data_IF_215102365602
#
_entry.id   IF_215102365602
#
_cell.length_a   1.000
_cell.length_b   1.000
_cell.length_c   1.000
_cell.angle_alpha   90.00
_cell.angle_beta   90.00
_cell.angle_gamma   90.00
#
_symmetry.space_group_name_H-M   'P 1'
#
loop_
_entity.id
_entity.type
_entity.pdbx_description
1 polymer ?
#
# COMPACT_ATOMS: atom_id res chain seq x y z
N UNK A 1 18.81 3.70 2.10
CA UNK A 1 18.16 2.42 2.17
C UNK A 1 19.57 1.24 2.22
N UNK A 2 20.43 1.57 1.41
CA UNK A 2 21.15 0.33 0.53
C UNK A 2 22.33 0.18 1.75
N UNK A 3 22.61 1.31 2.53
CA UNK A 3 23.35 1.26 3.63
C UNK A 3 23.12 0.58 4.26
N UNK A 4 21.47 0.76 5.06
CA UNK A 4 21.31 -0.06 6.16
C UNK A 4 20.69 -1.17 6.12
N UNK A 5 20.56 -2.06 4.56
CA UNK A 5 20.58 -3.19 4.08
C UNK A 5 21.98 -4.09 4.16
N UNK A 6 23.17 -2.94 3.57
CA UNK A 6 24.62 -3.60 3.90
C UNK A 6 24.87 -3.81 5.05
N UNK A 7 24.67 -2.85 5.96
CA UNK A 7 24.92 -3.52 7.54
C UNK A 7 23.87 -4.66 7.90
N UNK A 8 22.90 -4.65 7.44
CA UNK A 8 21.94 -6.60 7.81
C UNK A 8 22.83 -7.67 7.18
N UNK A 9 23.64 -7.32 6.16
CA UNK A 9 23.90 -8.72 5.66
C UNK A 9 24.87 -8.74 5.67
N UNK A 10 26.26 -7.71 6.77
CA UNK A 10 26.91 -7.95 7.20
C UNK A 10 26.71 -8.47 8.41
N UNK A 11 25.86 -8.16 9.28
CA UNK A 11 25.28 -8.91 10.32
C UNK A 11 24.99 -10.25 10.80
N UNK A 12 24.54 -11.00 9.44
CA UNK A 12 24.20 -12.18 8.80
C UNK A 12 25.56 -12.62 8.21
N UNK A 13 26.37 -12.11 7.51
CA UNK A 13 27.77 -12.74 7.70
C UNK A 13 28.30 -12.73 9.13
N UNK A 14 28.33 -11.98 9.91
CA UNK A 14 29.19 -12.28 10.81
C UNK A 14 28.51 -13.51 12.04
N UNK A 15 27.02 -13.59 11.80
CA UNK A 15 26.31 -15.09 12.43
C UNK A 15 27.83 -15.81 11.95
N UNK A 16 27.59 -16.20 10.09
CA UNK A 16 27.97 -17.12 9.97
C UNK A 16 30.00 -17.35 10.10
N UNK A 17 30.35 -16.50 10.60
CA UNK A 17 31.93 -16.32 10.66
C UNK A 17 31.87 -16.37 12.25
N UNK A 18 30.86 -16.52 13.10
CA UNK A 18 30.85 -16.25 14.53
C UNK A 18 30.47 -17.58 15.51
N UNK A 19 29.34 -18.23 14.86
CA UNK A 19 29.04 -19.50 14.84
C UNK A 19 28.41 -19.39 15.98
N UNK A 20 27.50 -18.57 16.21
CA UNK A 20 26.99 -19.16 18.00
C UNK A 20 26.47 -19.92 18.47
N UNK A 21 25.63 -20.66 17.52
CA UNK A 21 25.32 -22.47 17.82
C UNK A 21 26.35 -23.23 17.80
N UNK A 22 27.59 -23.14 17.71
CA UNK A 22 29.03 -23.64 17.98
C UNK A 22 29.93 -23.27 19.27
N UNK A 23 29.32 -21.94 19.96
CA UNK A 23 29.62 -21.38 20.70
C UNK A 23 28.85 -21.71 22.09
N UNK A 24 27.87 -21.94 21.73
CA UNK A 24 26.61 -22.17 22.61
C UNK A 24 26.73 -23.79 23.13
N UNK A 25 27.49 -24.30 22.95
CA UNK A 25 27.67 -25.92 22.59
C UNK A 25 28.64 -26.23 24.63
N UNK A 26 29.60 -25.22 24.22
CA UNK A 26 30.58 -25.05 25.22
C UNK A 26 30.01 -24.25 26.46
N UNK A 27 30.67 -24.67 27.42
CA UNK A 27 30.10 -23.52 29.08
C UNK A 27 31.37 -22.15 29.31
N UNK A 28 32.41 -23.08 28.28
CA UNK A 28 33.50 -21.61 28.54
C UNK A 28 33.58 -20.70 27.59
N UNK A 29 32.70 -20.73 26.30
CA UNK A 29 32.60 -20.06 25.34
C UNK A 29 31.35 -19.18 25.89
N UNK A 30 30.69 -19.54 27.07
CA UNK A 30 29.22 -18.13 27.19
C UNK A 30 29.60 -16.75 27.17
N UNK A 31 31.27 -16.45 27.59
CA UNK A 31 31.16 -14.91 27.72
C UNK A 31 31.40 -14.53 26.61
N UNK A 32 32.00 -15.07 25.83
CA UNK A 32 32.47 -15.10 23.68
C UNK A 32 30.39 -15.14 22.95
N UNK A 33 29.73 -16.14 23.47
CA UNK A 33 28.87 -15.78 22.96
C UNK A 33 27.22 -14.70 23.47
N UNK A 34 27.88 -14.30 24.80
CA UNK A 34 27.22 -13.28 25.24
C UNK A 34 27.53 -11.64 24.26
N UNK A 35 28.71 -11.46 24.08
CA UNK A 35 29.39 -10.66 23.16
C UNK A 35 28.52 -10.46 21.82
N UNK A 36 28.80 -12.06 21.08
CA UNK A 36 28.10 -11.98 19.96
C UNK A 36 27.14 -11.68 19.69
N UNK A 37 25.98 -12.04 20.48
CA UNK A 37 24.49 -11.95 20.12
C UNK A 37 24.83 -10.42 21.13
N UNK A 38 24.86 -10.09 21.98
CA UNK A 38 24.96 -8.61 22.27
C UNK A 38 24.59 -7.57 20.86
N UNK A 39 26.28 -7.68 20.29
CA UNK A 39 26.68 -7.43 19.10
C UNK A 39 25.54 -6.62 17.80
N UNK A 40 25.03 -8.64 18.26
CA UNK A 40 23.56 -8.65 16.95
C UNK A 40 22.88 -8.17 17.15
N UNK A 41 22.13 -8.08 18.17
CA UNK A 41 21.00 -7.22 19.36
C UNK A 41 21.15 -5.35 19.08
N UNK A 42 22.23 -5.13 19.33
CA UNK A 42 22.41 -3.89 19.02
C UNK A 42 22.48 -3.30 18.14
N UNK A 43 23.07 -3.98 16.83
CA UNK A 43 22.76 -3.84 15.37
C UNK A 43 21.39 -3.72 14.84
N UNK A 44 20.65 -4.77 15.57
CA UNK A 44 19.43 -5.06 15.20
C UNK A 44 18.56 -3.41 15.39
N UNK A 45 18.93 -3.12 16.57
CA UNK A 45 18.63 -2.11 17.17
C UNK A 45 18.75 -0.66 16.52
N UNK A 46 20.29 -0.79 16.09
CA UNK A 46 20.22 0.77 15.00
C UNK A 46 19.58 0.28 13.79
N UNK A 47 19.46 -0.70 12.93
CA UNK A 47 18.73 -0.64 11.97
C UNK A 47 17.65 -0.54 11.63
N UNK A 48 16.97 -0.66 12.89
CA UNK A 48 15.59 -0.77 13.03
C UNK A 48 14.95 0.58 13.41
N UNK A 49 16.08 1.19 14.44
CA UNK A 49 15.55 2.48 14.26
C UNK A 49 15.65 3.50 12.59
N UNK A 50 16.88 2.88 11.82
CA UNK A 50 16.80 3.99 10.86
C UNK A 50 15.90 3.30 9.48
N UNK A 51 15.27 2.63 9.77
CA UNK A 51 13.82 1.93 8.97
C UNK A 51 12.71 2.25 9.46
N UNK A 52 12.45 2.94 10.99
CA UNK A 52 11.02 3.75 11.34
C UNK A 52 10.69 4.55 10.19
N UNK A 53 11.43 4.99 9.43
CA UNK A 53 10.42 6.16 8.59
C UNK A 53 9.87 5.64 7.28
N UNK A 54 10.10 3.67 7.20
CA UNK A 54 10.13 3.32 6.10
C UNK A 54 9.03 2.38 6.58
N UNK A 55 9.33 1.17 7.18
CA UNK A 55 8.45 0.27 8.09
C UNK A 55 8.22 0.46 9.45
N UNK A 56 7.24 1.29 10.35
CA UNK A 56 6.96 1.73 10.72
C UNK A 56 6.72 0.67 12.02
N UNK A 57 5.59 0.16 11.46
CA UNK A 57 5.06 -0.93 12.30
C UNK A 57 5.64 -2.15 12.48
N UNK A 58 6.32 -2.65 11.80
CA UNK A 58 7.04 -3.76 11.66
C UNK A 58 8.34 -3.16 12.46
N UNK A 59 8.87 -1.87 12.63
CA UNK A 59 10.14 -1.52 13.66
C UNK A 59 9.33 -1.82 14.76
N UNK A 60 8.38 -1.47 15.38
CA UNK A 60 7.73 -1.64 16.64
C UNK A 60 7.80 -3.08 17.41
N UNK A 61 7.51 -4.06 16.35
CA UNK A 61 7.23 -5.17 16.82
C UNK A 61 8.54 -6.20 16.67
N UNK A 62 9.42 -5.02 16.54
CA UNK A 62 11.60 -5.84 16.04
C UNK A 62 11.42 -5.37 18.06
N UNK A 63 11.65 -4.02 18.02
CA UNK A 63 12.36 -3.50 19.19
C UNK A 63 11.25 -4.21 20.31
N UNK A 64 9.76 -4.80 20.01
CA UNK A 64 9.50 -5.43 20.89
C UNK A 64 10.07 -6.62 21.65
N UNK A 65 10.43 -7.52 20.33
CA UNK A 65 11.01 -8.61 20.26
C UNK A 65 12.37 -8.91 20.84
N UNK A 66 13.45 -7.74 20.78
CA UNK A 66 14.71 -7.62 21.05
C UNK A 66 14.34 -6.84 22.98
N UNK A 67 13.38 -6.03 23.21
CA UNK A 67 13.29 -6.02 24.60
C UNK A 67 13.96 -4.47 24.79
N UNK A 68 13.74 -3.56 23.60
CA UNK A 68 14.35 -2.24 23.50
C UNK A 68 13.61 -1.45 24.14
N UNK A 69 13.67 -1.04 24.98
CA UNK A 69 13.17 0.58 25.75
C UNK A 69 12.56 1.62 24.99
N UNK A 70 12.09 2.70 24.91
CA UNK A 70 11.23 3.60 23.86
C UNK A 70 12.57 4.40 24.18
N UNK A 71 13.30 4.86 25.44
CA UNK A 71 14.59 6.00 25.24
C UNK A 71 15.52 5.50 24.68
N UNK A 72 15.85 4.04 23.73
CA UNK A 72 17.12 3.69 22.88
C UNK A 72 16.51 3.68 21.51
N UNK A 73 15.04 3.94 21.25
CA UNK A 73 14.64 3.90 19.88
C UNK A 73 14.74 4.71 19.22
N UNK A 74 15.48 6.23 19.87
CA UNK A 74 15.09 7.62 19.39
C UNK A 74 16.48 7.37 18.26
N UNK A 75 16.45 8.44 17.52
CA UNK A 75 17.23 8.71 15.99
C UNK A 75 18.57 9.33 16.92
N UNK A 76 18.23 10.02 17.97
CA UNK A 76 19.57 10.24 18.49
C UNK A 76 20.39 9.69 19.19
N UNK A 77 19.96 8.11 19.51
CA UNK A 77 20.43 6.74 19.72
C UNK A 77 21.05 6.34 18.81
N UNK A 78 20.74 6.24 17.82
CA UNK A 78 21.31 5.16 16.31
C UNK A 78 22.22 5.69 16.10
N UNK A 79 23.31 6.55 16.57
CA UNK A 79 24.54 6.75 16.42
C UNK A 79 25.18 6.65 17.69
N UNK A 80 24.95 6.15 18.71
CA UNK A 80 25.25 5.69 20.18
C UNK A 80 25.14 3.80 20.07
N UNK A 81 26.51 3.45 20.12
CA UNK A 81 26.72 1.71 20.13
C UNK A 81 26.49 1.68 22.09
N UNK A 82 26.07 0.73 21.88
CA UNK A 82 26.03 -0.15 23.47
C UNK A 82 24.92 0.86 24.08
N UNK A 83 23.80 1.02 23.63
CA UNK A 83 23.17 2.08 24.07
C UNK A 83 21.69 1.01 24.96
N UNK A 84 21.30 -0.60 23.62
CA UNK A 84 20.87 -1.53 24.46
C UNK A 84 21.03 -2.07 25.86
N UNK A 85 20.14 -1.85 26.99
CA UNK A 85 20.52 -2.99 27.68
C UNK A 85 20.68 -3.92 27.69
N UNK A 86 22.34 -3.83 28.69
CA UNK A 86 23.06 -5.41 28.94
C UNK A 86 21.38 -6.91 29.85
N UNK A 87 20.73 -6.09 30.11
CA UNK A 87 19.97 -7.13 30.89
C UNK A 87 18.31 -7.30 30.13
N UNK A 88 18.84 -6.58 28.83
CA UNK A 88 17.44 -7.12 28.00
C UNK A 88 17.15 -8.24 27.99
N UNK A 89 15.73 -8.41 27.51
CA UNK A 89 15.67 -9.93 27.57
C UNK A 89 14.50 -9.99 26.04
N UNK A 90 14.96 -10.71 25.23
CA UNK A 90 14.48 -11.25 23.82
C UNK A 90 12.93 -11.83 24.36
N UNK A 91 12.11 -11.28 23.12
CA UNK A 91 10.86 -12.23 23.13
C UNK A 91 10.44 -12.74 22.03
N UNK A 92 9.91 -13.96 22.10
CA UNK A 92 9.74 -14.65 20.97
C UNK A 92 8.09 -14.15 20.50
N UNK A 93 8.23 -13.61 19.49
CA UNK A 93 6.96 -12.97 18.76
C UNK A 93 6.49 -13.95 17.30
N UNK A 94 5.59 -13.18 16.89
CA UNK A 94 5.11 -13.68 15.52
C UNK A 94 6.56 -13.63 14.53
N UNK A 95 6.18 -13.75 13.49
CA UNK A 95 6.78 -13.84 11.99
C UNK A 95 6.68 -12.50 11.33
N UNK A 96 7.99 -11.49 11.55
CA UNK A 96 6.99 -10.23 11.35
C UNK A 96 6.73 -10.22 9.61
N UNK A 97 7.65 -10.92 8.86
CA UNK A 97 7.86 -10.49 7.27
C UNK A 97 7.51 -12.78 7.26
N UNK A 98 6.30 -13.17 7.28
CA UNK A 98 5.79 -14.07 6.60
C UNK A 98 5.78 -14.15 5.53
N UNK A 99 6.35 -15.75 4.64
CA UNK A 99 6.08 -15.97 3.02
C UNK A 99 4.82 -16.00 2.81
N UNK A 100 4.52 -15.01 1.68
CA UNK A 100 2.88 -14.62 1.11
C UNK A 100 3.26 -15.81 0.39
N UNK A 101 1.79 -16.68 0.47
CA UNK A 101 1.46 -17.26 -1.48
C UNK A 101 0.80 -16.23 -2.57
N UNK A 102 1.49 -16.02 -3.39
CA UNK A 102 1.24 -14.80 -4.35
C UNK A 102 0.22 -15.37 -5.04
N UNK A 103 0.07 -16.99 -4.57
CA UNK A 103 -1.58 -16.87 -5.92
C UNK A 103 -2.66 -16.67 -5.02
N UNK A 104 -2.49 -16.95 -3.75
CA UNK A 104 -3.69 -16.26 -2.14
C UNK A 104 -3.90 -14.70 -2.44
N UNK A 105 -2.72 -14.15 -2.27
CA UNK A 105 -2.70 -12.70 -2.13
C UNK A 105 -3.06 -11.41 -3.15
N UNK A 106 -2.91 -12.77 -4.34
CA UNK A 106 -2.96 -11.82 -5.68
C UNK A 106 -4.75 -12.10 -6.02
N UNK A 107 -5.10 -13.09 -5.39
CA UNK A 107 -6.79 -13.39 -5.67
C UNK A 107 -7.67 -12.73 -4.59
N UNK A 108 -7.23 -12.70 -3.48
CA UNK A 108 -7.70 -11.59 -2.08
C UNK A 108 -7.78 -9.86 -3.12
N UNK A 109 -6.67 -9.61 -3.32
CA UNK A 109 -6.35 -8.65 -4.09
C UNK A 109 -7.25 -7.93 -4.64
N UNK A 110 -7.55 -9.25 -6.45
CA UNK A 110 -8.66 -9.31 -6.98
C UNK A 110 -10.02 -8.96 -6.46
N UNK A 111 -10.01 -9.66 -5.32
CA UNK A 111 -11.61 -9.29 -4.75
C UNK A 111 -11.96 -8.11 -3.84
N UNK A 112 -10.61 -7.53 -3.21
CA UNK A 112 -11.27 -5.98 -2.52
C UNK A 112 -10.80 -5.20 -3.57
N UNK A 113 -10.11 -5.04 -4.90
CA UNK A 113 -10.34 -4.07 -5.73
C UNK A 113 -11.54 -4.11 -6.45
N UNK A 114 -12.55 -5.24 -6.73
CA UNK A 114 -13.65 -5.46 -7.02
C UNK A 114 -14.57 -4.80 -6.60
N UNK A 115 -14.64 -5.12 -5.32
CA UNK A 115 -16.00 -4.58 -3.97
C UNK A 115 -15.37 -2.95 -3.97
N UNK A 116 -14.20 -2.19 -4.34
CA UNK A 116 -13.64 -1.28 -4.01
C UNK A 116 -14.29 -0.45 -5.24
N UNK A 117 -14.39 -1.30 -6.85
CA UNK A 117 -15.08 -0.39 -7.66
C UNK A 117 -16.06 -0.24 -7.90
N UNK A 118 -17.06 -1.86 -7.17
CA UNK A 118 -18.46 -1.78 -6.96
C UNK A 118 -19.13 -1.01 -5.77
N UNK A 119 -17.90 -0.34 -5.04
CA UNK A 119 -18.50 0.53 -4.30
C UNK A 119 -18.36 2.14 -4.73
N UNK A 120 -17.10 2.73 -5.10
CA UNK A 120 -17.48 3.76 -6.33
C UNK A 120 -18.15 4.08 -7.58
N UNK A 121 -18.80 3.13 -7.81
CA UNK A 121 -19.70 3.30 -9.33
C UNK A 121 -20.85 3.57 -8.84
N UNK A 122 -21.18 4.69 -8.87
CA UNK A 122 -22.71 5.39 -8.77
C UNK A 122 -23.94 4.32 -8.88
N UNK A 123 -24.31 4.17 -8.06
CA UNK A 123 -25.91 3.09 -8.58
C UNK A 123 -26.85 3.92 -9.79
N UNK A 124 -26.38 2.98 -11.05
CA UNK A 124 -27.17 3.67 -12.25
C UNK A 124 -28.45 3.10 -12.05
N UNK A 125 -29.32 4.08 -11.59
CA UNK A 125 -30.88 3.94 -11.81
C UNK A 125 -31.55 3.16 -13.37
N UNK A 126 -31.37 2.77 -14.05
CA UNK A 126 -31.68 1.77 -15.36
C UNK A 126 -33.27 2.52 -15.20
N UNK A 127 -33.81 3.41 -15.98
CA UNK A 127 -35.39 3.72 -16.19
C UNK A 127 -35.53 2.09 -16.98
N UNK A 128 -37.23 1.50 -16.11
CA UNK A 128 -37.52 0.37 -16.77
C UNK A 128 -37.68 0.17 -18.24
N UNK A 129 -37.49 -0.27 -19.62
CA UNK A 129 -37.60 -0.37 -21.32
C UNK A 129 -38.78 0.25 -20.87
N UNK A 130 -39.50 1.13 -22.00
CA UNK A 130 -41.03 1.09 -22.71
C UNK A 130 -41.51 0.14 -22.95
N UNK A 131 -42.79 -0.33 -22.56
CA UNK A 131 -43.66 -1.45 -22.93
C UNK A 131 -43.63 -1.72 -24.39
N UNK A 132 -44.05 0.15 -25.08
CA UNK A 132 -44.35 0.12 -26.33
C UNK A 132 -43.34 -0.06 -26.93
N UNK A 133 -43.19 -1.34 -28.27
CA UNK A 133 -42.56 -1.33 -29.02
C UNK A 133 -42.68 -0.53 -30.10
N UNK A 134 -41.53 0.48 -30.93
CA UNK A 134 -41.74 0.49 -32.53
C UNK A 134 -41.82 0.08 -33.09
N UNK A 135 -42.37 -0.29 -34.63
CA UNK A 135 -42.16 -1.06 -35.53
C UNK A 135 -40.86 -0.58 -36.05
N UNK A 136 -40.36 -1.74 -37.01
CA UNK A 136 -39.25 -1.33 -37.81
C UNK A 136 -38.88 0.01 -38.62
N UNK A 137 -40.00 0.02 -39.59
CA UNK A 137 -40.73 0.79 -40.51
C UNK A 137 -40.17 2.53 -39.53
N UNK A 138 -41.29 2.40 -38.58
CA UNK A 138 -40.96 3.90 -38.03
C UNK A 138 -39.81 4.18 -37.45
N UNK A 139 -38.84 3.51 -36.80
CA UNK A 139 -38.08 3.21 -36.63
C UNK A 139 -36.70 3.87 -37.72
N UNK A 140 -37.02 3.36 -38.69
CA UNK A 140 -35.94 3.44 -39.65
C UNK A 140 -36.20 5.18 -40.64
N UNK A 141 -37.59 5.49 -40.08
CA UNK A 141 -37.54 7.44 -40.38
C UNK A 141 -37.09 8.19 -39.40
N UNK A 142 -36.57 7.79 -38.49
CA UNK A 142 -35.52 8.94 -37.44
C UNK A 142 -34.25 8.61 -37.68
N UNK A 143 -33.64 9.63 -38.09
CA UNK A 143 -32.68 10.35 -38.41
C UNK A 143 -31.52 10.29 -37.10
N UNK A 144 -30.54 9.61 -36.75
CA UNK A 144 -29.56 9.85 -35.77
C UNK A 144 -28.32 10.33 -36.08
N UNK A 145 -27.90 11.71 -35.64
CA UNK A 145 -26.64 11.78 -35.64
C UNK A 145 -25.71 12.18 -34.69
N UNK A 146 -24.53 11.92 -35.04
CA UNK A 146 -23.13 12.58 -34.23
C UNK A 146 -23.28 13.75 -34.75
N UNK A 147 -23.04 14.64 -33.69
CA UNK A 147 -23.16 15.91 -33.77
C UNK A 147 -22.04 16.88 -32.56
N UNK A 148 -21.28 17.68 -32.93
CA UNK A 148 -20.55 18.34 -32.20
C UNK A 148 -21.20 19.67 -31.26
N UNK A 149 -20.99 20.04 -30.55
CA UNK A 149 -21.16 20.85 -29.13
C UNK A 149 -20.66 21.96 -29.68
N UNK A 150 -21.25 23.22 -29.93
CA UNK A 150 -20.44 24.55 -30.22
C UNK A 150 -20.34 25.21 -29.07
N UNK A 151 -21.75 25.49 -28.45
CA UNK A 151 -21.87 25.43 -27.16
C UNK A 151 -23.18 25.44 -26.25
N UNK A 152 -23.61 25.81 -25.22
CA UNK A 152 -24.10 24.68 -24.09
C UNK A 152 -24.70 26.34 -22.98
N UNK A 153 -25.80 26.54 -23.14
CA UNK A 153 -26.12 27.91 -22.29
C UNK A 153 -27.26 27.18 -21.39
N UNK A 154 -27.67 27.75 -20.32
CA UNK A 154 -29.08 28.04 -19.32
C UNK A 154 -29.47 29.02 -20.15
N UNK A 155 -30.93 28.49 -19.97
CA UNK A 155 -32.20 29.32 -20.70
C UNK A 155 -32.47 29.96 -19.59
N UNK A 156 -32.50 31.30 -19.72
CA UNK A 156 -33.04 32.20 -18.99
C UNK A 156 -34.84 31.86 -18.49
N UNK A 157 -34.81 31.77 -17.06
CA UNK A 157 -36.02 31.60 -16.40
C UNK A 157 -36.42 30.18 -16.46
N UNK A 158 -35.32 29.12 -16.66
CA UNK A 158 -35.57 27.58 -16.61
C UNK A 158 -34.38 26.54 -15.63
N UNK A 159 -34.37 26.16 -15.00
CA UNK A 159 -33.62 25.57 -14.01
C UNK A 159 -33.59 24.32 -14.61
N UNK A 160 -34.21 23.70 -15.84
CA UNK A 160 -34.18 22.21 -15.92
C UNK A 160 -33.61 22.66 -17.24
N UNK A 161 -33.70 23.04 -18.50
CA UNK A 161 -33.60 23.62 -19.88
C UNK A 161 -32.12 24.21 -19.71
N UNK A 162 -31.33 23.72 -21.01
CA UNK A 162 -29.96 23.68 -21.43
C UNK A 162 -30.15 24.08 -23.22
N UNK A 163 -29.79 25.09 -23.83
CA UNK A 163 -29.71 25.70 -24.71
C UNK A 163 -28.35 24.88 -25.36
N UNK A 164 -28.49 24.06 -26.61
CA UNK A 164 -27.54 23.45 -27.20
C UNK A 164 -27.43 24.13 -28.44
N UNK A 165 -26.19 24.83 -28.96
CA UNK A 165 -25.87 24.56 -30.48
C UNK A 165 -25.25 23.56 -31.18
N UNK A 166 -26.07 23.03 -31.82
CA UNK A 166 -24.97 21.68 -32.43
C UNK A 166 -24.12 21.83 -34.07
N UNK A 167 -23.18 21.28 -34.37
CA UNK A 167 -22.82 21.48 -35.82
C UNK A 167 -23.21 19.82 -36.16
N UNK A 168 -24.32 19.89 -36.97
CA UNK A 168 -24.03 18.54 -37.59
C UNK A 168 -23.96 18.05 -38.82
N UNK A 169 -23.12 18.79 -39.33
CA UNK A 169 -22.42 18.76 -40.62
C UNK A 169 -23.01 19.46 -41.89
N UNK A 170 -24.20 20.18 -41.64
CA UNK A 170 -25.09 20.67 -42.66
C UNK A 170 -24.59 21.97 -43.27
N UNK A 171 -24.02 22.50 -42.80
CA UNK A 171 -23.65 23.85 -42.76
C UNK A 171 -24.30 24.91 -42.06
N UNK A 172 -25.29 24.57 -41.32
CA UNK A 172 -26.02 25.44 -40.74
C UNK A 172 -26.15 24.72 -39.24
N UNK A 173 -26.38 25.77 -38.10
CA UNK A 173 -26.19 25.17 -36.66
C UNK A 173 -27.26 25.17 -36.33
N UNK A 174 -27.67 24.09 -35.65
CA UNK A 174 -28.69 23.28 -35.17
C UNK A 174 -29.27 24.03 -33.68
N UNK A 175 -30.36 24.63 -33.68
CA UNK A 175 -30.48 24.84 -32.03
C UNK A 175 -31.47 23.76 -31.39
N UNK A 176 -30.77 23.17 -30.59
CA UNK A 176 -31.63 22.13 -29.49
C UNK A 176 -32.11 22.64 -27.75
N UNK A 177 -33.13 22.77 -27.19
CA UNK A 177 -33.78 23.24 -26.02
C UNK A 177 -33.87 21.58 -24.74
#
# INVERSE_FOLDING_TARGET
LDEIFKCIQRANKYIDETMPWALAKDEANKPRLASVMYNLLETIRICTTLLLPFIPASCEKIFAQIGADAAVQTWDKANVWGALSQTACVHKGEAIFPRIDAAKALAELAELEAEQKKALLPAVEVEPQLEEKVDFDTFCKSDLRAVKVKSCERVKKSDKLLRFTLDDGSGTDRQIL
#
